data_IF_111225656149
#
_entry.id   IF_111225656149
#
_cell.length_a   1.000
_cell.length_b   1.000
_cell.length_c   1.000
_cell.angle_alpha   90.00
_cell.angle_beta   90.00
_cell.angle_gamma   90.00
#
_symmetry.space_group_name_H-M   'P 1'
#
loop_
_entity.id
_entity.type
_entity.pdbx_description
1 polymer ?
#
# COMPACT_ATOMS: atom_id res chain seq x y z
N UNK A 1 14.01 26.00 3.95
CA UNK A 1 13.08 24.28 3.89
C UNK A 1 13.82 23.55 4.57
N UNK A 2 13.35 22.63 5.04
CA UNK A 2 13.82 21.55 6.18
C UNK A 2 14.51 20.32 4.60
N UNK A 3 15.67 19.75 5.15
CA UNK A 3 16.19 18.91 4.34
C UNK A 3 15.62 17.04 4.36
N UNK A 4 15.55 16.67 3.52
CA UNK A 4 15.47 15.27 3.74
C UNK A 4 16.03 14.69 5.42
N UNK A 5 17.20 15.18 5.60
CA UNK A 5 18.16 14.76 6.30
C UNK A 5 17.46 15.12 7.47
N UNK A 6 16.99 16.25 7.87
CA UNK A 6 16.78 17.00 8.74
C UNK A 6 15.61 16.40 9.51
N UNK A 7 14.62 16.16 8.88
CA UNK A 7 13.14 15.58 9.10
C UNK A 7 13.63 13.85 8.92
N UNK A 8 14.60 13.53 8.93
CA UNK A 8 14.84 11.96 9.21
C UNK A 8 15.89 11.99 10.51
N UNK A 9 16.23 13.15 11.05
CA UNK A 9 16.79 13.21 11.82
C UNK A 9 16.11 13.84 13.68
N UNK A 10 15.01 14.98 12.92
CA UNK A 10 13.76 14.82 13.62
C UNK A 10 12.59 13.49 13.96
N UNK A 11 12.78 13.17 13.55
CA UNK A 11 12.04 11.44 13.37
C UNK A 11 12.99 10.29 13.86
N UNK A 12 14.05 10.78 14.36
CA UNK A 12 15.47 9.81 15.18
C UNK A 12 15.12 9.49 16.37
N UNK A 13 14.17 9.10 16.89
CA UNK A 13 13.55 8.68 17.97
C UNK A 13 12.88 7.50 17.97
N UNK A 14 12.34 7.17 19.19
CA UNK A 14 11.27 6.19 19.60
C UNK A 14 10.08 5.98 18.54
N UNK A 15 9.54 7.40 18.02
CA UNK A 15 8.44 7.57 17.05
C UNK A 15 8.60 6.41 15.62
N UNK A 16 10.41 6.82 14.84
CA UNK A 16 10.46 5.90 13.66
C UNK A 16 10.18 4.82 14.45
N UNK A 17 10.81 4.17 15.27
CA UNK A 17 11.04 2.79 15.78
C UNK A 17 9.71 2.48 16.07
N UNK A 18 8.60 3.35 16.75
CA UNK A 18 7.40 2.64 16.58
C UNK A 18 6.63 2.35 14.81
N UNK A 19 7.00 3.76 13.85
CA UNK A 19 6.20 3.22 12.64
C UNK A 19 6.97 2.23 12.10
N UNK A 20 8.23 1.90 12.30
CA UNK A 20 8.85 0.63 11.66
C UNK A 20 8.70 -0.38 12.29
N UNK A 21 8.24 -0.87 13.36
CA UNK A 21 7.44 -1.91 14.25
C UNK A 21 6.45 -1.85 13.50
N UNK A 22 5.30 -0.94 13.43
CA UNK A 22 4.07 -1.04 12.93
C UNK A 22 4.17 -1.80 11.22
N UNK A 23 5.22 -0.69 10.67
CA UNK A 23 5.11 -1.10 9.04
C UNK A 23 5.59 -2.61 8.96
N UNK A 24 6.55 -2.95 10.17
CA UNK A 24 6.57 -4.84 9.77
C UNK A 24 5.72 -5.53 10.25
N UNK A 25 5.01 -5.44 11.36
CA UNK A 25 3.36 -5.96 11.76
C UNK A 25 3.03 -5.97 10.70
N UNK A 26 2.19 -4.98 9.89
CA UNK A 26 1.61 -4.95 9.04
C UNK A 26 2.18 -5.83 7.51
N UNK A 27 3.44 -5.55 7.03
CA UNK A 27 4.24 -6.49 6.35
C UNK A 27 4.03 -8.07 6.61
N UNK A 28 4.09 -8.52 7.85
CA UNK A 28 3.97 -9.47 8.20
C UNK A 28 2.60 -10.58 8.06
N UNK A 29 1.59 -8.85 8.47
CA UNK A 29 -0.06 -9.65 8.16
C UNK A 29 -0.30 -9.61 6.57
N UNK A 30 0.26 -8.47 5.64
CA UNK A 30 -0.09 -9.09 4.76
C UNK A 30 0.61 -10.04 3.39
N UNK A 31 1.95 -10.28 4.61
CA UNK A 31 2.48 -11.89 3.92
C UNK A 31 1.99 -13.24 3.89
N UNK A 32 1.49 -13.40 5.77
CA UNK A 32 0.19 -14.08 5.94
C UNK A 32 -1.00 -13.86 5.31
N UNK A 33 -1.43 -12.92 5.09
CA UNK A 33 -2.86 -12.73 4.23
C UNK A 33 -2.53 -12.94 2.99
N UNK A 34 -2.69 -14.40 2.00
CA UNK A 34 -2.63 -14.50 0.89
C UNK A 34 -3.82 -13.96 -0.15
N UNK A 35 -3.91 -12.44 -0.15
CA UNK A 35 -4.86 -11.83 -0.78
C UNK A 35 -5.87 -11.06 -0.42
N UNK A 36 -5.39 -10.16 0.93
CA UNK A 36 -6.33 -9.17 1.59
C UNK A 36 -6.95 -7.92 1.10
N UNK A 37 -7.75 -7.37 1.68
CA UNK A 37 -7.77 -6.17 0.45
C UNK A 37 -6.68 -5.24 0.12
N UNK A 38 -6.79 -5.10 -0.67
CA UNK A 38 -5.81 -4.27 -1.80
C UNK A 38 -4.82 -5.07 -2.26
N UNK A 39 -4.66 -6.22 -2.24
CA UNK A 39 -3.55 -6.78 -2.96
C UNK A 39 -4.40 -7.79 -4.21
N UNK A 40 -3.74 -7.92 -5.30
CA UNK A 40 -4.26 -8.72 -6.15
C UNK A 40 -3.26 -10.07 -6.12
N UNK A 41 -4.35 -11.32 -6.22
CA UNK A 41 -3.28 -12.52 -6.52
C UNK A 41 -2.47 -12.81 -8.01
N UNK A 42 -1.75 -12.44 -8.77
CA UNK A 42 -1.31 -12.08 -9.73
C UNK A 42 0.27 -13.02 -9.75
N UNK A 43 0.32 -13.56 -10.83
CA UNK A 43 1.30 -14.63 -11.36
C UNK A 43 2.25 -14.30 -12.50
N UNK A 44 1.76 -13.36 -13.22
CA UNK A 44 2.46 -12.20 -13.84
C UNK A 44 1.85 -10.98 -14.09
N UNK A 45 2.34 -9.69 -14.65
CA UNK A 45 2.04 -8.05 -14.77
C UNK A 45 1.26 -8.50 -15.08
N UNK A 46 0.78 -8.85 -16.62
CA UNK A 46 -0.56 -9.05 -17.05
C UNK A 46 -1.90 -9.07 -16.71
N UNK A 47 -2.11 -10.07 -15.20
CA UNK A 47 -2.81 -10.51 -14.36
C UNK A 47 -3.15 -9.07 -13.61
N UNK A 48 -2.02 -8.69 -13.42
CA UNK A 48 -2.34 -7.14 -12.24
C UNK A 48 -2.66 -6.13 -13.00
N UNK A 49 -2.71 -6.35 -14.52
CA UNK A 49 -3.35 -4.72 -15.28
C UNK A 49 -4.57 -5.62 -15.40
N UNK A 50 -4.87 -6.43 -15.55
CA UNK A 50 -6.42 -6.85 -15.89
C UNK A 50 -7.39 -6.80 -14.85
N UNK A 51 -7.24 -6.76 -13.22
CA UNK A 51 -7.68 -7.01 -12.02
C UNK A 51 -7.78 -5.38 -11.79
N UNK A 52 -6.87 -4.18 -11.99
CA UNK A 52 -6.43 -3.11 -11.81
C UNK A 52 -7.40 -2.46 -13.12
N UNK A 53 -7.57 -2.70 -14.34
CA UNK A 53 -8.26 -2.44 -15.39
C UNK A 53 -10.12 -2.79 -15.21
N UNK A 54 -10.33 -3.52 -14.43
CA UNK A 54 -11.53 -4.27 -14.12
C UNK A 54 -12.13 -3.23 -12.60
N UNK A 55 -11.23 -2.97 -12.02
CA UNK A 55 -11.56 -2.26 -10.72
C UNK A 55 -11.89 -0.37 -11.13
N UNK A 56 -10.59 -0.12 -12.09
CA UNK A 56 -11.07 1.33 -12.75
C UNK A 56 -12.41 1.37 -13.55
N UNK A 57 -12.59 0.34 -14.51
CA UNK A 57 -13.42 0.56 -14.56
C UNK A 57 -14.99 0.16 -14.06
N UNK A 58 -15.46 -0.11 -13.48
CA UNK A 58 -16.25 -0.25 -12.20
C UNK A 58 -16.13 0.75 -11.79
N UNK A 59 -15.20 1.30 -11.05
CA UNK A 59 -15.22 2.70 -10.39
C UNK A 59 -15.67 3.86 -11.07
N UNK A 60 -15.64 3.60 -12.48
CA UNK A 60 -15.51 4.62 -13.36
C UNK A 60 -16.92 4.84 -13.61
N UNK A 61 -17.44 3.78 -13.98
CA UNK A 61 -19.43 3.40 -13.85
C UNK A 61 -19.97 3.72 -12.55
N UNK A 62 -19.85 3.74 -11.45
CA UNK A 62 -20.17 3.84 -10.35
C UNK A 62 -20.35 5.80 -10.32
N UNK A 63 -19.23 6.10 -10.73
CA UNK A 63 -19.14 7.46 -10.86
C UNK A 63 -19.94 8.05 -11.86
N UNK A 64 -20.52 7.43 -12.92
CA UNK A 64 -21.53 8.00 -14.11
C UNK A 64 -23.01 7.77 -13.52
N UNK A 65 -23.16 6.83 -12.57
CA UNK A 65 -24.29 6.18 -12.62
C UNK A 65 -24.86 7.12 -11.33
N UNK A 66 -24.31 8.31 -10.38
CA UNK A 66 -24.52 8.79 -9.48
C UNK A 66 -24.48 10.13 -9.69
#
# INVERSE_FOLDING_TARGET
MLSYEDVAAAAAGDERDALWRSLAEDMETARRGRGGPGFVRAERPADLARALGRDRRERRLRRLAG
#
